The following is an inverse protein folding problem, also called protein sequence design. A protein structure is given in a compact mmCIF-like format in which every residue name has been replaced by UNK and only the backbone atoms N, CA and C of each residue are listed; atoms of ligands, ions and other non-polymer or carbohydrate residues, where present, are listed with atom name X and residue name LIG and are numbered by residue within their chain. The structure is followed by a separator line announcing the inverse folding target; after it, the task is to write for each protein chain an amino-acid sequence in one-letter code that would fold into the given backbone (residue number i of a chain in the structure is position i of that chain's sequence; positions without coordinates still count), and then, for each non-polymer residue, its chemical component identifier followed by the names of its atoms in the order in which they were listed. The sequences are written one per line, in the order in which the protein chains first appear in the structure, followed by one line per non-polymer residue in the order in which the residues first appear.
data_IF_715050973252
#
_entry.id   IF_715050973252
#
_cell.length_a   1.000
_cell.length_b   1.000
_cell.length_c   1.000
_cell.angle_alpha   90.00
_cell.angle_beta   90.00
_cell.angle_gamma   90.00
#
_symmetry.space_group_name_H-M   'P 1'
#
loop_
_entity.id
_entity.type
_entity.pdbx_description
1 polymer ?
#
# COMPACT_ATOMS: atom_id res chain seq x y z
N UNK A 1 10.60 -17.86 15.96
CA UNK A 1 8.64 -17.43 16.06
C UNK A 1 8.86 -16.00 15.11
N UNK A 2 7.62 -15.13 14.97
CA UNK A 2 7.27 -14.41 14.65
C UNK A 2 7.72 -13.22 15.25
N UNK A 3 8.51 -11.82 13.72
CA UNK A 3 8.70 -10.55 14.25
C UNK A 3 8.08 -9.58 13.91
N UNK A 4 8.20 -8.27 14.04
CA UNK A 4 7.72 -7.18 12.78
C UNK A 4 9.07 -7.02 11.73
N UNK A 5 8.47 -7.10 10.64
CA UNK A 5 9.07 -6.45 9.43
C UNK A 5 9.88 -4.88 9.72
N UNK A 6 10.93 -4.80 9.57
CA UNK A 6 11.39 -3.51 9.47
C UNK A 6 11.29 -2.45 8.71
N UNK A 7 11.15 -3.00 7.25
CA UNK A 7 10.58 -2.25 5.99
C UNK A 7 8.76 -2.97 5.90
N UNK A 8 8.05 -1.85 6.54
CA UNK A 8 7.18 -1.88 6.05
C UNK A 8 6.57 -2.42 4.81
N UNK A 9 7.03 -1.35 3.81
CA UNK A 9 7.12 -1.73 2.14
C UNK A 9 6.57 -3.38 1.46
N UNK A 10 8.00 -4.12 2.20
CA UNK A 10 7.94 -5.24 1.70
C UNK A 10 6.80 -6.24 1.87
N UNK A 11 6.16 -6.02 3.01
CA UNK A 11 4.94 -6.98 3.21
C UNK A 11 4.10 -6.70 2.40
N UNK A 12 4.18 -6.30 1.19
CA UNK A 12 3.06 -5.88 -0.02
C UNK A 12 3.45 -5.65 -1.33
N UNK A 13 5.43 -6.31 -1.47
CA UNK A 13 6.12 -6.30 -2.69
C UNK A 13 5.60 -7.55 -3.42
N UNK A 14 5.93 -8.16 -4.29
CA UNK A 14 5.58 -9.07 -5.50
C UNK A 14 6.34 -10.50 -4.79
N UNK A 15 7.39 -10.26 -3.56
CA UNK A 15 7.90 -11.33 -3.62
C UNK A 15 8.12 -11.71 -1.51
N UNK A 16 7.10 -10.82 -1.23
CA UNK A 16 6.54 -11.70 0.07
C UNK A 16 6.37 -12.35 0.75
N UNK A 17 6.17 -13.21 -0.12
CA UNK A 17 6.06 -14.99 -0.14
C UNK A 17 7.27 -15.45 0.30
N UNK A 18 8.46 -15.19 -0.07
CA UNK A 18 9.75 -16.08 -0.16
C UNK A 18 10.44 -14.68 0.76
N UNK A 19 10.65 -13.58 0.69
CA UNK A 19 11.20 -12.53 1.67
C UNK A 19 11.37 -13.07 2.99
N UNK A 20 12.71 -13.73 3.60
CA UNK A 20 12.74 -13.55 5.48
C UNK A 20 12.25 -12.48 5.89
N UNK A 21 12.30 -11.47 5.59
CA UNK A 21 11.59 -10.58 6.37
C UNK A 21 9.90 -9.79 6.53
N UNK A 22 9.60 -9.81 5.31
CA UNK A 22 8.28 -10.27 5.01
C UNK A 22 7.84 -11.78 6.01
N UNK A 23 7.93 -12.31 5.38
CA UNK A 23 7.75 -13.73 5.97
C UNK A 23 7.69 -13.48 7.30
N UNK A 24 8.55 -13.07 8.46
CA UNK A 24 8.66 -13.06 9.92
C UNK A 24 7.54 -12.52 10.56
N UNK A 25 6.75 -11.45 9.91
CA UNK A 25 5.72 -10.88 10.02
C UNK A 25 3.99 -11.28 9.55
N UNK A 26 4.14 -12.13 8.56
CA UNK A 26 3.34 -13.09 7.70
C UNK A 26 2.96 -13.66 8.46
N UNK A 27 2.01 -14.19 9.03
CA UNK A 27 1.21 -15.38 9.75
C UNK A 27 -0.12 -15.78 8.80
N UNK A 28 -0.63 -15.47 8.10
CA UNK A 28 -1.49 -16.14 7.15
C UNK A 28 -1.77 -15.45 6.18
N UNK A 29 -1.01 -15.51 4.63
CA UNK A 29 -0.85 -15.28 3.65
C UNK A 29 -2.14 -16.35 2.77
N UNK A 30 -3.44 -14.93 1.89
CA UNK A 30 -3.73 -15.71 0.61
C UNK A 30 -2.46 -15.73 -0.80
N UNK A 31 -1.90 -16.44 -0.39
CA UNK A 31 -1.09 -16.96 -1.98
C UNK A 31 -1.48 -16.50 -3.52
N UNK A 32 -0.39 -15.55 -3.97
CA UNK A 32 -0.38 -15.40 -5.37
C UNK A 32 0.34 -15.51 -6.40
N UNK A 33 0.12 -15.79 -7.70
CA UNK A 33 1.15 -16.61 -8.24
C UNK A 33 0.35 -16.13 -9.77
N UNK A 34 1.24 -15.21 -10.18
CA UNK A 34 1.01 -14.28 -11.41
C UNK A 34 0.88 -15.14 -12.45
N UNK A 35 1.25 -16.66 -12.79
CA UNK A 35 1.46 -17.60 -13.78
C UNK A 35 -0.29 -18.47 -13.38
N UNK A 36 -0.10 -18.87 -12.16
CA UNK A 36 -1.20 -20.06 -12.16
C UNK A 36 -2.61 -19.38 -11.31
N UNK A 37 -2.19 -18.11 -10.87
CA UNK A 37 -3.51 -17.66 -10.20
C UNK A 37 -4.16 -16.29 -10.83
N UNK A 38 -3.76 -16.29 -12.14
CA UNK A 38 -3.76 -14.99 -13.24
C UNK A 38 -4.84 -15.02 -12.79
N UNK A 39 -5.66 -13.42 -12.85
CA UNK A 39 -6.71 -12.80 -12.54
C UNK A 39 -6.30 -11.57 -12.34
N UNK A 40 -7.65 -10.93 -13.09
CA UNK A 40 -7.81 -9.79 -13.12
C UNK A 40 -8.35 -9.26 -11.00
N UNK A 41 -8.38 -10.13 -9.99
CA UNK A 41 -8.40 -9.93 -8.91
C UNK A 41 -7.17 -9.88 -7.83
N UNK A 42 -7.26 -10.09 -6.83
CA UNK A 42 -6.67 -10.03 -5.86
C UNK A 42 -5.55 -9.17 -6.01
N UNK A 43 -4.13 -9.18 -5.67
CA UNK A 43 -3.24 -8.34 -5.97
C UNK A 43 -3.08 -7.63 -7.08
N UNK A 44 -3.27 -8.11 -7.99
CA UNK A 44 -3.62 -7.92 -9.85
C UNK A 44 -4.75 -6.53 -9.55
N UNK A 45 -5.83 -6.71 -8.72
CA UNK A 45 -7.00 -5.36 -8.66
C UNK A 45 -6.52 -4.28 -7.68
N UNK A 46 -5.21 -4.79 -6.27
CA UNK A 46 -5.03 -4.30 -5.42
C UNK A 46 -4.03 -2.68 -6.22
N UNK A 47 -3.00 -3.65 -7.11
CA UNK A 47 -2.00 -2.44 -7.83
C UNK A 47 -2.94 -1.15 -8.92
N UNK A 48 -3.58 -2.36 -9.50
CA UNK A 48 -4.04 -1.88 -11.04
C UNK A 48 -5.35 -0.36 -10.38
N UNK A 49 -5.77 -0.79 -9.54
CA UNK A 49 -7.57 -0.29 -9.12
C UNK A 49 -6.27 1.52 -8.68
N UNK A 50 -5.43 1.54 -8.08
CA UNK A 50 -5.13 2.82 -7.43
C UNK A 50 -4.21 3.62 -8.31
N UNK A 51 -3.72 2.83 -9.28
CA UNK A 51 -2.78 3.29 -10.22
C UNK A 51 -3.45 4.55 -11.50
N UNK A 52 -3.22 5.32 -11.79
CA UNK A 52 -3.62 5.95 -13.01
C UNK A 52 -2.30 5.87 -14.25
N UNK A 53 -3.18 6.15 -15.59
CA UNK A 53 -2.19 6.45 -16.38
C UNK A 53 -0.89 7.61 -16.67
N UNK A 54 -0.05 7.09 -16.78
CA UNK A 54 0.95 8.02 -16.51
C UNK A 54 2.30 8.00 -15.32
N UNK A 55 2.03 6.86 -14.23
CA UNK A 55 1.98 6.41 -13.33
C UNK A 55 3.34 4.84 -14.04
N UNK A 56 4.00 5.00 -13.25
CA UNK A 56 5.06 3.66 -13.22
C UNK A 56 4.49 2.33 -13.14
N UNK A 57 4.39 1.47 -13.86
CA UNK A 57 3.52 0.22 -13.98
C UNK A 57 3.44 -0.42 -12.66
N UNK A 58 4.27 -0.76 -11.61
CA UNK A 58 4.77 -1.22 -10.71
C UNK A 58 4.20 -2.75 -10.55
N UNK A 59 4.38 -3.58 -11.78
CA UNK A 59 4.20 -4.93 -12.28
C UNK A 59 3.00 -4.96 -12.91
N UNK A 60 2.04 -4.39 -13.15
CA UNK A 60 0.85 -4.60 -13.67
C UNK A 60 0.72 -3.62 -15.15
N UNK A 61 0.35 -3.96 -16.00
CA UNK A 61 -0.03 -3.86 -17.64
C UNK A 61 -1.15 -2.82 -17.68
N UNK A 62 -2.02 -2.81 -16.32
CA UNK A 62 -3.32 -1.78 -15.82
C UNK A 62 -3.05 -0.66 -15.16
N UNK A 63 -4.22 0.68 -15.70
CA UNK A 63 -3.90 1.48 -14.53
C UNK A 63 -5.62 2.16 -14.74
N UNK A 64 -6.46 1.73 -13.50
CA UNK A 64 -7.83 1.54 -13.74
C UNK A 64 -8.15 2.73 -12.97
N UNK A 65 -7.52 3.60 -11.72
CA UNK A 65 -8.24 4.69 -11.85
C UNK A 65 -9.37 4.68 -10.66
N UNK A 66 -9.46 3.74 -10.14
CA UNK A 66 -10.96 3.75 -9.72
C UNK A 66 -10.81 4.00 -8.46
N UNK A 67 -9.82 3.64 -7.61
CA UNK A 67 -9.27 4.01 -6.11
C UNK A 67 -8.67 5.07 -5.91
N UNK A 68 -9.01 5.78 -4.37
CA UNK A 68 -7.96 7.07 -4.06
C UNK A 68 -8.08 6.75 -2.29
N UNK A 69 -6.92 7.54 -1.80
CA UNK A 69 -6.94 8.01 -0.59
C UNK A 69 -8.18 9.20 -0.35
N UNK A 70 -8.67 9.04 0.71
CA UNK A 70 -9.87 10.21 1.27
C UNK A 70 -9.03 11.24 1.85
N UNK A 71 -9.37 12.30 2.18
CA UNK A 71 -8.60 13.40 2.61
C UNK A 71 -8.72 12.53 4.66
N UNK A 72 -9.25 12.12 4.81
CA UNK A 72 -9.04 11.40 6.78
C UNK A 72 -8.04 10.58 6.43
N UNK A 73 -7.99 9.60 5.58
CA UNK A 73 -6.73 8.97 5.53
C UNK A 73 -5.55 9.67 5.12
N UNK A 74 -5.40 10.23 4.48
CA UNK A 74 -3.86 11.51 4.21
C UNK A 74 -3.96 12.45 5.47
N UNK A 75 -4.71 13.05 5.74
CA UNK A 75 -5.00 13.42 7.21
C UNK A 75 -4.13 12.97 8.42
N UNK A 76 -4.06 11.37 8.56
CA UNK A 76 -3.22 10.60 9.31
C UNK A 76 -2.11 10.84 9.40
N UNK A 77 -1.34 11.26 8.21
CA UNK A 77 0.15 11.10 7.87
C UNK A 77 0.65 12.53 7.86
N UNK A 78 -0.27 13.19 7.56
CA UNK A 78 0.06 15.01 7.01
C UNK A 78 -1.29 15.98 8.05
N UNK A 79 0.02 16.56 9.03
CA UNK A 79 -1.11 17.96 9.91
C UNK A 79 -1.79 18.77 9.45
N UNK A 80 -1.11 19.01 7.91
CA UNK A 80 -2.30 19.88 7.11
C UNK A 80 -2.64 18.97 5.93
N UNK A 81 -3.45 18.29 5.43
CA UNK A 81 -3.59 17.06 4.33
C UNK A 81 -3.23 17.79 2.93
N UNK A 82 -3.89 19.49 2.99
CA UNK A 82 -3.86 20.36 1.99
C UNK A 82 -2.39 20.83 1.72
N UNK A 83 -1.65 20.77 2.26
CA UNK A 83 -0.23 20.76 2.48
C UNK A 83 0.19 19.90 2.27
N UNK A 84 0.21 18.43 2.28
CA UNK A 84 0.95 17.37 1.72
C UNK A 84 1.69 17.69 0.19
N UNK A 85 2.83 17.19 0.44
CA UNK A 85 3.73 17.58 -1.38
C UNK A 85 2.91 17.00 -2.52
N UNK A 86 2.93 17.55 -3.27
CA UNK A 86 2.66 16.97 -4.53
C UNK A 86 3.67 16.44 -5.50
N UNK A 87 3.81 15.04 -5.13
CA UNK A 87 5.17 14.70 -6.09
C UNK A 87 4.58 13.32 -6.69
N UNK A 88 5.53 13.07 -7.79
CA UNK A 88 5.90 12.00 -7.92
C UNK A 88 6.87 11.01 -7.16
N UNK A 89 7.45 11.56 -6.02
CA UNK A 89 8.38 10.71 -5.59
C UNK A 89 7.48 10.34 -4.05
N UNK A 90 7.18 8.81 -3.89
CA UNK A 90 6.94 8.04 -2.91
C UNK A 90 7.97 8.47 -1.71
N UNK A 91 8.56 8.76 -1.92
CA UNK A 91 9.77 8.68 -0.78
C UNK A 91 10.02 9.93 -0.21
N UNK A 92 9.66 10.99 -0.71
CA UNK A 92 9.38 12.21 -0.76
C UNK A 92 7.95 12.58 0.70
N UNK A 93 7.50 11.99 0.20
CA UNK A 93 6.43 11.52 1.06
C UNK A 93 6.21 10.89 2.35
N UNK A 94 7.23 9.91 2.41
CA UNK A 94 7.46 8.88 3.51
C UNK A 94 8.33 10.31 4.16
N UNK A 95 9.54 10.73 3.33
CA UNK A 95 9.67 11.65 4.42
C UNK A 95 9.26 12.98 5.47
N UNK A 96 8.19 13.83 4.28
CA UNK A 96 7.46 14.43 4.60
C UNK A 96 6.45 14.23 6.46
N UNK A 97 6.04 13.20 5.57
CA UNK A 97 5.11 11.88 6.69
C UNK A 97 5.60 11.70 7.66
N UNK A 98 7.39 11.89 7.86
CA UNK A 98 8.16 10.66 8.74
C UNK A 98 7.10 9.94 9.22
N UNK A 99 6.79 8.98 8.49
CA UNK A 99 6.52 7.74 8.66
C UNK A 99 6.24 6.95 7.36
N UNK A 100 7.17 5.38 7.47
CA UNK A 100 7.31 4.75 6.34
C UNK A 100 6.35 4.04 5.51
N UNK A 101 5.12 4.67 6.77
CA UNK A 101 3.32 4.13 5.64
C UNK A 101 2.72 4.73 4.69
N UNK A 102 3.21 5.86 4.86
CA UNK A 102 3.02 7.04 4.03
C UNK A 102 3.16 6.44 2.25
N UNK A 103 2.35 5.68 2.06
CA UNK A 103 2.87 5.19 0.82
C UNK A 103 1.77 5.92 -0.31
N UNK A 104 1.75 6.70 -0.51
CA UNK A 104 1.45 7.81 -1.44
C UNK A 104 2.10 8.12 -2.92
N UNK A 105 1.21 8.27 -3.56
CA UNK A 105 1.28 9.53 -5.23
C UNK A 105 0.77 10.08 -5.20
N UNK A 106 1.12 11.50 -6.01
CA UNK A 106 0.19 12.85 -6.02
C UNK A 106 0.91 13.59 -7.14
N UNK A 107 1.36 12.82 -7.62
CA UNK A 107 2.35 14.70 -8.82
C UNK A 107 1.55 14.26 -10.39
N UNK A 108 0.73 13.25 -10.61
CA UNK A 108 0.76 13.15 -12.07
C UNK A 108 -0.24 13.08 -12.28
N UNK A 109 -0.51 13.11 -13.76
CA UNK A 109 -2.54 12.49 -14.48
C UNK A 109 -3.19 13.92 -14.83
N UNK A 110 -2.88 14.96 -14.67
CA UNK A 110 -3.11 16.11 -14.80
C UNK A 110 -4.70 16.47 -14.72
N UNK A 111 -4.64 16.24 -13.51
CA UNK A 111 -5.97 16.39 -12.57
C UNK A 111 -5.55 17.32 -11.25
N UNK A 112 -6.12 18.31 -10.93
CA UNK A 112 -6.10 18.63 -9.46
C UNK A 112 -5.90 17.59 -8.52
N UNK A 113 -4.93 17.23 -7.86
CA UNK A 113 -3.93 16.30 -6.66
C UNK A 113 -4.60 16.54 -5.58
N UNK A 114 -5.62 17.56 -5.37
CA UNK A 114 -5.89 17.85 -4.13
C UNK A 114 -6.84 17.18 -2.84
N UNK A 115 -6.33 16.95 -1.35
CA UNK A 115 -6.53 16.44 -0.58
C UNK A 115 -7.52 16.19 -0.20
N UNK A 116 -8.50 17.51 -0.27
CA UNK A 116 -9.68 17.80 -0.07
C UNK A 116 -10.61 17.30 -0.77
N UNK A 117 -10.79 16.20 -1.25
CA UNK A 117 -11.32 15.00 -1.90
C UNK A 117 -12.94 14.52 -1.23
N UNK A 118 -13.61 15.02 -1.19
CA UNK A 118 -15.10 14.63 -0.78
C UNK A 118 -15.60 14.64 -2.40
N UNK A 119 -15.44 15.29 -3.22
CA UNK A 119 -16.09 14.79 -4.68
C UNK A 119 -15.24 14.91 -5.80
N UNK A 120 -14.76 13.72 -5.94
CA UNK A 120 -14.30 13.05 -7.32
C UNK A 120 -14.63 13.38 -8.59
N UNK A 121 -14.02 14.23 -9.63
CA UNK A 121 -14.82 14.67 -10.27
C UNK A 121 -14.14 14.07 -11.89
N UNK A 122 -13.02 13.87 -12.03
CA UNK A 122 -12.09 13.05 -12.43
C UNK A 122 -11.17 11.90 -12.01
N UNK A 123 -10.67 11.04 -12.85
CA UNK A 123 -9.86 9.82 -11.98
C UNK A 123 -8.74 9.91 -11.90
N UNK A 124 -8.18 11.47 -12.08
CA UNK A 124 -6.87 11.73 -11.38
C UNK A 124 -7.13 12.24 -10.52
N UNK A 125 -8.10 12.95 -9.91
CA UNK A 125 -8.00 13.70 -8.10
C UNK A 125 -7.68 12.82 -7.47
N UNK A 126 -6.93 13.31 -6.35
CA UNK A 126 -6.84 12.59 -5.23
C UNK A 126 -5.34 11.82 -5.23
N UNK A 127 -4.82 11.46 -3.71
CA UNK A 127 -4.01 10.72 -4.03
C UNK A 127 -4.19 9.32 -4.16
N UNK A 128 -3.13 8.67 -4.85
CA UNK A 128 -3.23 6.84 -4.82
C UNK A 128 -2.19 6.65 -4.03
N UNK A 129 -2.96 5.23 -3.81
CA UNK A 129 -2.17 4.70 -2.71
C UNK A 129 -1.51 3.38 -3.30
N UNK A 130 -0.29 3.45 -3.24
CA UNK A 130 0.53 3.02 -3.42
C UNK A 130 1.20 1.55 -2.74
N UNK A 131 0.98 1.37 -1.58
CA UNK A 131 0.81 0.20 -0.55
C UNK A 131 1.61 -0.88 -1.25
N UNK A 132 0.65 -1.57 -2.71
CA UNK A 132 0.66 -2.82 -3.20
C UNK A 132 1.15 -2.47 -4.20
N UNK A 133 2.13 -3.37 -5.05
CA UNK A 133 3.36 -2.94 -6.13
C UNK A 133 3.76 -4.91 -6.24
N UNK A 134 3.29 -5.24 -7.34
CA UNK A 134 3.88 -6.63 -8.34
C UNK A 134 5.31 -6.17 -8.72
N UNK A 135 6.27 -5.56 -8.01
CA UNK A 135 7.61 -5.29 -8.21
C UNK A 135 8.60 -6.12 -6.49
N UNK A 136 9.33 -6.83 -6.93
CA UNK A 136 9.80 -7.61 -5.97
C UNK A 136 11.08 -6.33 -4.80
N UNK A 137 11.02 -7.03 -3.77
CA UNK A 137 11.96 -5.83 -2.81
C UNK A 137 13.32 -5.56 -3.60
N UNK A 138 14.19 -6.62 -4.84
CA UNK A 138 14.81 -5.84 -5.44
C UNK A 138 14.51 -5.01 -6.54
N UNK A 139 13.57 -4.69 -6.97
CA UNK A 139 13.10 -4.12 -7.86
C UNK A 139 12.38 -4.42 -9.19
N UNK A 140 12.69 -6.19 -9.35
CA UNK A 140 12.32 -6.78 -10.62
C UNK A 140 11.01 -6.97 -10.63
N UNK A 141 10.22 -7.44 -11.87
CA UNK A 141 9.13 -8.05 -12.27
C UNK A 141 8.83 -9.42 -11.34
N UNK A 142 7.55 -9.53 -10.86
CA UNK A 142 6.88 -11.05 -10.84
C UNK A 142 7.06 -11.71 -11.69
N UNK A 143 7.19 -13.28 -11.75
CA UNK A 143 7.47 -14.21 -12.38
C UNK A 143 6.16 -13.96 -13.91
N UNK A 144 5.24 -13.58 -14.16
CA UNK A 144 4.75 -12.83 -15.20
C UNK A 144 5.34 -10.87 -15.25
N UNK A 145 5.40 -10.64 -16.11
CA UNK A 145 5.41 -8.98 -16.04
C UNK A 145 4.54 -8.12 -15.80
N UNK A 146 3.05 -8.72 -15.71
CA UNK A 146 2.07 -8.07 -15.56
C UNK A 146 1.13 -8.25 -15.04
N UNK A 147 0.90 -9.44 -14.01
CA UNK A 147 0.08 -9.55 -13.12
C UNK A 147 0.94 -10.08 -11.61
N UNK A 148 1.01 -9.61 -11.19
CA UNK A 148 1.87 -9.69 -9.82
C UNK A 148 1.63 -10.86 -8.89
N UNK A 149 2.71 -11.20 -8.34
CA UNK A 149 3.08 -12.55 -7.15
C UNK A 149 2.88 -12.17 -5.93
N UNK A 150 2.36 -10.86 -5.38
CA UNK A 150 2.36 -10.43 -4.18
C UNK A 150 0.89 -10.92 -3.21
N UNK A 151 1.89 -11.77 -2.25
CA UNK A 151 0.60 -12.40 -1.61
C UNK A 151 -0.22 -11.24 -0.65
N UNK A 152 -1.05 -11.79 -0.45
CA UNK A 152 -2.41 -10.41 0.42
C UNK A 152 -2.10 -11.43 1.79
N UNK A 153 -1.32 -11.00 2.65
CA UNK A 153 -1.68 -10.97 4.24
C UNK A 153 -2.49 -11.01 4.65
N UNK A 154 -3.97 -11.43 5.03
CA UNK A 154 -4.79 -11.65 5.82
C UNK A 154 -4.15 -11.31 7.29
N UNK A 155 -3.63 -12.19 8.06
CA UNK A 155 -3.08 -12.26 9.55
C UNK A 155 -1.49 -11.59 9.64
N UNK A 156 -1.39 -10.44 10.27
CA UNK A 156 0.19 -10.02 10.89
C UNK A 156 0.23 -10.05 12.31
N UNK A 157 1.33 -10.44 12.67
CA UNK A 157 2.00 -10.22 13.76
C UNK A 157 1.67 -8.67 13.85
N UNK A 158 1.82 -7.24 13.23
CA UNK A 158 1.03 -5.74 13.78
C UNK A 158 -0.73 -5.90 14.57
N UNK A 159 -1.19 -6.71 13.67
CA UNK A 159 -2.27 -6.86 14.01
C UNK A 159 -2.68 -7.49 15.09
N UNK A 160 -2.01 -8.66 15.66
CA UNK A 160 -2.38 -9.50 16.51
C UNK A 160 -1.72 -8.71 18.44
N UNK A 161 -0.44 -7.68 17.71
CA UNK A 161 -0.20 -6.60 18.88
C UNK A 161 -1.27 -5.47 18.99
N UNK A 162 -2.06 -5.25 17.78
CA UNK A 162 -3.52 -3.78 17.82
C UNK A 162 -4.56 -4.59 18.62
N UNK A 163 -4.58 -5.69 18.32
CA UNK A 163 -5.96 -6.70 19.12
C UNK A 163 -5.51 -6.62 20.21
N UNK A 164 -4.32 -7.68 20.85
CA UNK A 164 -4.24 -7.10 22.47
C UNK A 164 -3.66 -5.90 22.99
N UNK A 165 -3.87 -5.10 22.66
CA UNK A 165 -3.41 -3.22 22.58
C UNK A 165 -5.14 -2.95 23.18
N UNK A 166 -5.83 -3.06 22.39
CA UNK A 166 -7.67 -2.84 22.37
C UNK A 166 -7.94 -3.82 23.87
N UNK A 167 -7.76 -5.13 23.16
CA UNK A 167 -8.85 -5.91 24.62
C UNK A 167 -8.01 -5.38 26.00
N UNK A 168 -6.49 -5.28 26.02
CA UNK A 168 -6.16 -4.36 27.23
C UNK A 168 -6.92 -3.22 28.07
N UNK A 169 -7.21 -2.32 26.58
CA UNK A 169 -7.32 -1.09 27.22
C UNK A 169 -8.99 -1.62 27.41
N UNK A 170 -9.93 -2.33 26.64
CA UNK A 170 -11.03 -2.54 26.86
C UNK A 170 -11.13 -3.25 28.23
N UNK A 171 -10.35 -3.95 28.94
CA UNK A 171 -10.51 -4.95 30.29
C UNK A 171 -9.67 -3.78 31.49
N UNK A 172 -9.44 -2.68 31.19
CA UNK A 172 -8.91 -1.57 31.98
C UNK A 172 -7.47 -2.30 32.91
N UNK A 173 -6.49 -3.05 31.83
CA UNK A 173 -5.35 -3.58 32.16
C UNK A 173 -4.25 -3.07 32.30
N UNK A 174 -4.22 -1.60 31.18
CA UNK A 174 -3.79 -0.85 30.83
C UNK A 174 -3.35 0.36 31.85
N UNK A 175 -2.46 0.41 33.04
CA UNK A 175 -1.90 2.00 33.43
C UNK A 175 -1.82 2.73 32.41
N UNK A 176 -3.27 3.75 32.60
CA UNK A 176 -2.93 5.61 31.63
C UNK A 176 -0.99 6.16 31.92
#
# INVERSE_FOLDING_TARGET
GYDLCDNYKELFMADNGENPEARKEIIFPLRQDGIRTKSYGGSFFLVAATRIAGMPSWGTNASWSCIRARKSLVGKFFKDPERAPLTESTDELIAAAKDSRALFYSGKGGGERQVTLETVTKFTDGFSVVKWTGLTSTGQNSSDPDVPDTDIPLFRLAEAYLIRAEANLRLGTVAM
#
